data_IF_047964634556
#
_entry.id   IF_047964634556
#
_cell.length_a   1.000
_cell.length_b   1.000
_cell.length_c   1.000
_cell.angle_alpha   90.00
_cell.angle_beta   90.00
_cell.angle_gamma   90.00
#
_symmetry.space_group_name_H-M   'P 1'
#
loop_
_entity.id
_entity.type
_entity.pdbx_description
1 polymer ?
#
# COMPACT_ATOMS: atom_id res chain seq x y z
N UNK A 1 25.59 7.58 -16.50
CA UNK A 1 24.63 7.77 -15.45
C UNK A 1 25.24 6.59 -14.90
N UNK A 2 26.24 6.87 -13.41
CA UNK A 2 26.60 5.86 -12.86
C UNK A 2 25.48 5.31 -11.94
N UNK A 3 25.48 4.19 -11.42
CA UNK A 3 24.39 3.29 -10.81
C UNK A 3 25.57 3.22 -9.22
N UNK A 4 25.47 3.98 -8.49
CA UNK A 4 26.11 4.20 -6.77
C UNK A 4 25.55 3.08 -6.48
N UNK A 5 26.60 2.04 -6.02
CA UNK A 5 26.98 0.95 -5.49
C UNK A 5 25.96 0.61 -4.16
N UNK A 6 25.48 -0.19 -3.44
CA UNK A 6 24.58 -0.48 -2.36
C UNK A 6 25.84 -0.52 -1.26
N UNK A 7 25.66 0.63 -0.12
CA UNK A 7 26.46 0.71 0.65
C UNK A 7 26.16 -0.60 1.98
N UNK A 8 27.45 -1.01 1.85
CA UNK A 8 27.55 -2.32 3.52
C UNK A 8 26.67 -2.17 4.60
N UNK A 9 26.01 -0.85 4.73
CA UNK A 9 26.05 -0.30 6.33
C UNK A 9 24.75 -0.59 6.89
N UNK A 10 24.34 -1.03 7.80
CA UNK A 10 22.68 -0.83 8.64
C UNK A 10 21.65 -0.51 7.54
N UNK A 11 20.75 -1.72 7.17
CA UNK A 11 19.68 -1.34 5.94
C UNK A 11 19.08 0.00 6.58
N UNK A 12 18.77 0.96 6.60
CA UNK A 12 17.51 1.68 7.15
C UNK A 12 16.42 2.09 6.43
N UNK A 13 15.14 1.74 7.42
CA UNK A 13 14.07 2.16 6.15
C UNK A 13 13.93 3.13 6.51
N UNK A 14 13.50 3.44 5.43
CA UNK A 14 12.57 5.17 5.18
C UNK A 14 11.32 5.04 4.19
N UNK A 15 10.64 6.10 5.41
CA UNK A 15 9.59 6.48 4.53
C UNK A 15 9.04 7.36 4.59
N UNK A 16 7.75 7.82 3.67
CA UNK A 16 7.70 9.03 3.03
C UNK A 16 6.68 9.33 2.47
N UNK A 17 5.50 9.94 3.21
CA UNK A 17 4.26 10.34 2.60
C UNK A 17 3.75 12.04 2.29
N UNK A 18 2.80 12.55 2.01
CA UNK A 18 2.33 13.66 2.07
C UNK A 18 1.37 13.81 3.28
N UNK A 19 0.89 12.34 3.90
CA UNK A 19 0.27 12.72 5.03
C UNK A 19 1.23 12.39 6.28
N UNK A 20 0.89 13.37 7.28
CA UNK A 20 1.46 13.64 8.51
C UNK A 20 0.98 12.74 9.46
N UNK A 21 -0.33 12.43 9.42
CA UNK A 21 -0.79 11.35 9.98
C UNK A 21 -0.45 9.94 10.39
N UNK A 22 -0.45 9.72 9.05
CA UNK A 22 0.24 8.17 8.69
C UNK A 22 1.49 8.16 9.18
N UNK A 23 2.29 9.33 9.18
CA UNK A 23 3.56 9.01 9.45
C UNK A 23 4.41 8.94 11.05
N UNK A 24 3.16 10.19 11.82
CA UNK A 24 2.80 10.08 13.39
C UNK A 24 2.15 8.58 13.56
N UNK A 25 1.41 8.06 13.13
CA UNK A 25 0.70 6.89 13.17
C UNK A 25 1.78 5.79 13.01
N UNK A 26 2.24 5.72 12.08
CA UNK A 26 3.73 4.43 12.04
C UNK A 26 4.39 4.64 12.97
N UNK A 27 5.34 5.99 13.15
CA UNK A 27 6.10 6.38 14.13
C UNK A 27 5.87 5.44 15.77
N UNK A 28 4.37 5.71 16.05
CA UNK A 28 3.89 5.21 17.05
C UNK A 28 3.87 3.71 17.11
N UNK A 29 3.52 3.10 15.94
CA UNK A 29 3.46 1.38 15.96
C UNK A 29 4.59 1.22 16.27
N UNK A 30 6.06 1.86 15.63
CA UNK A 30 7.28 1.64 15.92
C UNK A 30 7.42 1.59 17.70
N UNK A 31 7.17 2.40 18.38
CA UNK A 31 7.36 2.49 19.71
C UNK A 31 8.71 3.92 19.56
N UNK A 32 8.55 4.87 18.68
CA UNK A 32 8.98 5.74 18.03
C UNK A 32 8.64 7.11 18.50
N UNK A 33 8.94 8.47 18.98
CA UNK A 33 8.40 9.81 19.08
C UNK A 33 7.90 10.36 17.72
N UNK A 34 7.12 10.75 17.56
CA UNK A 34 6.65 11.32 16.29
C UNK A 34 7.86 12.12 15.37
N UNK A 35 8.83 12.27 15.39
CA UNK A 35 9.71 13.00 14.62
C UNK A 35 10.13 12.78 13.66
N UNK A 36 9.47 13.53 13.03
CA UNK A 36 10.07 13.31 11.41
C UNK A 36 10.14 14.80 10.25
N UNK A 37 11.46 14.46 9.28
CA UNK A 37 11.66 15.60 8.39
C UNK A 37 10.36 16.12 7.27
N UNK A 38 10.70 17.42 7.49
CA UNK A 38 9.67 18.03 6.14
C UNK A 38 10.33 18.38 4.95
N UNK A 39 10.37 17.46 3.99
CA UNK A 39 11.09 17.65 2.71
C UNK A 39 10.10 18.18 1.75
N UNK A 40 10.48 18.70 0.19
CA UNK A 40 9.71 19.03 -0.74
C UNK A 40 9.75 18.22 -1.76
N UNK A 41 8.78 17.91 -2.70
CA UNK A 41 9.11 17.40 -3.97
C UNK A 41 9.44 18.27 -5.18
N UNK A 42 9.60 17.51 -5.96
CA UNK A 42 9.95 18.56 -7.13
C UNK A 42 9.03 19.30 -7.97
N UNK A 43 7.60 19.21 -7.18
CA UNK A 43 6.12 19.73 -7.72
C UNK A 43 6.28 20.68 -6.50
N UNK A 44 7.15 21.21 -5.87
CA UNK A 44 6.66 21.97 -4.39
C UNK A 44 6.02 21.99 -3.11
N UNK A 45 5.63 20.52 -3.68
CA UNK A 45 4.57 20.03 -2.33
C UNK A 45 5.49 19.26 -1.31
N UNK A 46 5.17 19.42 0.05
CA UNK A 46 5.33 19.41 1.18
C UNK A 46 5.68 17.31 1.28
N UNK A 47 6.13 16.76 2.16
CA UNK A 47 6.32 15.65 2.30
C UNK A 47 6.93 15.56 3.21
N UNK A 48 6.28 14.72 4.40
CA UNK A 48 6.64 14.22 5.75
C UNK A 48 7.53 12.94 5.84
N UNK A 49 8.58 12.77 6.13
CA UNK A 49 9.62 11.66 6.06
C UNK A 49 10.45 11.38 7.28
N UNK A 50 10.40 9.96 7.35
CA UNK A 50 11.23 9.45 8.59
C UNK A 50 12.46 8.14 8.00
N UNK A 51 13.43 7.78 8.73
CA UNK A 51 14.35 6.79 8.46
C UNK A 51 14.88 6.47 9.62
N UNK A 52 14.71 5.55 10.28
CA UNK A 52 14.86 4.27 10.88
C UNK A 52 16.14 3.28 10.40
N UNK A 53 17.11 3.46 11.54
CA UNK A 53 18.22 2.11 11.28
C UNK A 53 17.81 1.12 12.14
N UNK A 54 17.28 0.07 11.66
CA UNK A 54 16.84 -0.98 12.72
C UNK A 54 17.00 -2.29 11.62
N UNK A 55 18.34 -3.19 11.57
CA UNK A 55 18.89 -4.15 11.14
C UNK A 55 17.91 -5.24 11.06
N UNK A 56 16.98 -5.29 12.10
CA UNK A 56 16.55 -6.69 12.93
C UNK A 56 15.08 -6.58 12.10
N UNK A 57 14.32 -4.86 12.26
CA UNK A 57 13.05 -4.75 11.79
C UNK A 57 13.36 -4.81 9.80
N UNK A 58 14.62 -4.58 9.35
CA UNK A 58 14.68 -4.88 8.25
C UNK A 58 14.85 -6.13 7.57
N UNK A 59 15.60 -6.89 8.06
CA UNK A 59 15.84 -8.38 8.01
C UNK A 59 14.42 -9.14 8.14
N UNK A 60 13.34 -8.33 9.05
CA UNK A 60 12.02 -9.10 9.46
C UNK A 60 11.46 -8.99 8.26
N UNK A 61 11.54 -7.47 7.77
CA UNK A 61 10.52 -6.96 6.73
C UNK A 61 10.68 -7.35 5.37
N UNK A 62 11.95 -7.93 5.25
CA UNK A 62 12.58 -8.80 3.97
C UNK A 62 12.20 -10.08 3.77
N UNK A 63 12.45 -10.41 5.04
CA UNK A 63 11.84 -12.39 5.37
C UNK A 63 9.91 -12.16 4.99
N UNK A 64 9.25 -10.56 5.09
CA UNK A 64 7.95 -10.79 4.37
C UNK A 64 7.79 -10.58 3.56
N UNK A 65 9.14 -10.53 2.40
CA UNK A 65 9.16 -10.06 0.83
C UNK A 65 9.13 -8.81 0.53
N UNK A 66 9.24 -8.02 1.84
CA UNK A 66 9.27 -6.45 1.51
C UNK A 66 11.08 -6.07 1.30
N UNK A 67 11.43 -6.04 -0.25
CA UNK A 67 12.20 -6.37 -0.41
C UNK A 67 12.68 -4.41 -0.54
N UNK A 68 13.99 -4.59 -0.24
CA UNK A 68 15.12 -2.96 -1.01
C UNK A 68 14.35 -3.01 -2.63
N UNK A 69 14.23 -1.73 -3.26
CA UNK A 69 13.83 -0.83 -4.70
C UNK A 69 12.59 -1.73 -4.75
N UNK A 70 11.99 -2.25 -3.84
CA UNK A 70 10.19 -2.72 -3.61
C UNK A 70 9.66 -2.83 -5.31
N UNK A 71 9.41 -1.40 -5.63
CA UNK A 71 8.82 -1.01 -7.07
C UNK A 71 9.37 -1.68 -8.70
N UNK A 72 10.52 -2.39 -8.12
CA UNK A 72 11.18 -3.65 -9.35
C UNK A 72 11.30 -4.79 -8.77
N UNK A 73 11.16 -4.69 -7.40
CA UNK A 73 11.84 -6.38 -6.58
C UNK A 73 10.29 -6.73 -6.10
N UNK A 74 8.97 -6.41 -5.03
CA UNK A 74 8.01 -7.01 -4.73
C UNK A 74 7.72 -7.77 -5.35
N UNK A 75 7.31 -8.92 -4.79
CA UNK A 75 6.34 -9.81 -5.10
C UNK A 75 5.53 -10.43 -4.33
N UNK A 76 5.35 -11.52 -3.67
CA UNK A 76 4.24 -12.60 -3.46
C UNK A 76 4.64 -12.03 -1.51
N UNK A 77 4.04 -10.81 -0.92
CA UNK A 77 3.82 -10.99 0.82
C UNK A 77 3.60 -11.58 1.43
N UNK A 78 4.68 -12.70 2.49
CA UNK A 78 4.23 -13.79 3.36
C UNK A 78 3.59 -13.07 4.64
N UNK A 79 2.36 -13.35 4.39
CA UNK A 79 1.25 -13.12 5.83
C UNK A 79 0.47 -14.15 5.95
N UNK A 80 0.61 -14.33 7.47
CA UNK A 80 -0.65 -15.00 8.02
C UNK A 80 -2.34 -14.63 7.17
N UNK A 81 -3.24 -15.43 7.10
CA UNK A 81 -4.59 -15.21 5.99
C UNK A 81 -5.09 -14.29 7.12
N UNK A 82 -5.13 -14.18 8.59
CA UNK A 82 -6.04 -13.35 9.28
C UNK A 82 -5.26 -12.09 9.39
N UNK A 83 -3.80 -11.72 9.09
CA UNK A 83 -3.31 -9.82 8.79
C UNK A 83 -3.64 -9.37 7.17
N UNK A 84 -4.08 -10.48 6.35
CA UNK A 84 -3.98 -10.18 4.89
C UNK A 84 -4.58 -8.81 4.76
N UNK A 85 -5.95 -8.48 5.05
CA UNK A 85 -6.94 -7.38 5.05
C UNK A 85 -5.98 -6.11 5.82
N UNK A 86 -5.33 -6.23 6.46
CA UNK A 86 -4.11 -5.24 7.27
C UNK A 86 -3.14 -4.88 6.14
N UNK A 87 -2.86 -5.86 5.35
CA UNK A 87 -1.65 -5.38 4.75
C UNK A 87 -2.42 -4.99 3.34
N UNK A 88 -3.18 -5.34 2.82
CA UNK A 88 -3.92 -4.71 2.22
C UNK A 88 -4.77 -3.56 1.85
N UNK A 89 -5.08 -3.19 3.24
CA UNK A 89 -5.02 -1.99 3.34
C UNK A 89 -3.85 -0.46 3.67
N UNK A 90 -3.09 -1.39 4.13
CA UNK A 90 -1.09 -0.80 3.98
C UNK A 90 -1.32 -0.49 2.56
N UNK A 91 -1.70 -1.43 1.60
CA UNK A 91 -1.22 -1.35 0.04
C UNK A 91 -1.87 -0.29 -0.69
N UNK A 92 -3.28 -0.12 -0.14
CA UNK A 92 -4.11 0.75 -0.78
C UNK A 92 -3.89 2.27 -0.08
N UNK A 93 -3.50 2.48 1.24
CA UNK A 93 -3.26 3.41 1.51
C UNK A 93 -1.83 4.54 0.71
N UNK A 94 -0.87 3.38 0.64
CA UNK A 94 0.18 3.93 0.28
C UNK A 94 0.37 4.01 -1.29
N UNK A 95 0.00 2.76 -2.29
CA UNK A 95 0.03 2.67 -2.97
C UNK A 95 -1.03 2.39 -4.20
N UNK A 96 -1.94 3.23 -3.36
CA UNK A 96 -3.50 3.35 -4.46
C UNK A 96 -4.20 4.37 -4.16
N UNK A 97 -5.41 4.32 -4.90
CA UNK A 97 -6.14 5.01 -5.35
C UNK A 97 -8.08 4.51 -5.06
N UNK A 98 -8.96 5.61 -4.16
CA UNK A 98 -10.22 5.73 -3.77
C UNK A 98 -10.37 6.56 -4.62
N UNK A 99 -12.03 5.97 -5.36
CA UNK A 99 -12.56 7.33 -6.35
C UNK A 99 -13.98 7.21 -5.37
N UNK A 100 -14.68 7.68 -5.28
CA UNK A 100 -16.17 7.64 -4.88
C UNK A 100 -16.92 8.82 -5.55
N UNK A 101 -17.79 8.30 -6.66
CA UNK A 101 -18.32 9.02 -7.73
C UNK A 101 -19.88 8.74 -8.26
N UNK A 102 -20.74 9.78 -8.25
CA UNK A 102 -22.08 9.00 -9.04
C UNK A 102 -21.69 9.41 -10.56
N UNK A 103 -21.76 8.18 -11.07
CA UNK A 103 -22.60 7.50 -12.91
C UNK A 103 -23.92 8.35 -13.34
N UNK A 104 -23.91 8.63 -14.58
CA UNK A 104 -24.83 9.00 -14.96
C UNK A 104 -24.93 7.76 -15.69
N UNK A 105 -25.94 6.52 -15.99
CA UNK A 105 -25.78 5.48 -17.09
C UNK A 105 -25.57 6.78 -18.04
N UNK A 106 -25.46 5.52 -19.13
CA UNK A 106 -25.90 5.96 -21.08
C UNK A 106 -26.98 6.74 -21.09
N UNK A 107 -27.38 8.29 -21.42
CA UNK A 107 -28.64 9.18 -21.19
C UNK A 107 -29.59 8.84 -22.57
N UNK A 108 -29.14 7.80 -23.44
CA UNK A 108 -29.41 7.22 -24.57
C UNK A 108 -30.98 6.16 -23.97
N UNK A 109 -30.84 5.68 -22.94
CA UNK A 109 -31.88 4.54 -22.21
C UNK A 109 -33.17 5.41 -21.02
N UNK A 110 -32.38 6.28 -20.16
CA UNK A 110 -32.74 6.80 -19.22
C UNK A 110 -32.02 8.07 -18.99
N UNK A 111 -32.88 8.99 -18.59
CA UNK A 111 -31.79 10.38 -18.28
C UNK A 111 -31.58 10.52 -16.83
N UNK A 112 -32.61 9.63 -16.15
CA UNK A 112 -32.91 10.27 -14.84
C UNK A 112 -31.69 9.05 -14.03
N UNK A 113 -31.11 8.03 -14.76
CA UNK A 113 -30.84 6.63 -13.84
C UNK A 113 -29.37 7.18 -13.59
N UNK A 114 -28.82 7.59 -12.08
CA UNK A 114 -27.67 7.35 -12.02
C UNK A 114 -27.40 6.69 -10.74
N UNK A 115 -26.20 6.27 -10.65
CA UNK A 115 -25.42 5.02 -9.86
C UNK A 115 -24.48 5.82 -8.80
N UNK A 116 -24.25 5.76 -7.55
CA UNK A 116 -22.76 5.24 -7.12
C UNK A 116 -22.27 4.46 -7.23
N UNK A 117 -20.72 4.81 -7.50
CA UNK A 117 -20.13 3.70 -7.16
C UNK A 117 -18.66 4.13 -6.82
N UNK A 118 -18.16 3.04 -6.07
CA UNK A 118 -17.02 3.14 -4.98
C UNK A 118 -16.15 1.96 -6.31
N UNK A 119 -14.61 2.74 -6.18
CA UNK A 119 -13.53 2.20 -6.81
C UNK A 119 -11.98 2.22 -6.03
N UNK A 120 -11.60 1.09 -5.53
CA UNK A 120 -10.06 1.45 -5.08
C UNK A 120 -9.48 0.17 -6.01
N UNK A 121 -8.45 1.01 -6.40
CA UNK A 121 -7.07 0.97 -7.47
C UNK A 121 -6.35 0.51 -6.69
N UNK A 122 -5.28 -0.45 -6.88
CA UNK A 122 -3.90 -0.75 -6.38
C UNK A 122 -2.78 -0.39 -7.67
N UNK A 123 -1.67 0.59 -7.11
CA UNK A 123 -0.92 0.25 -8.76
C UNK A 123 0.51 0.26 -8.15
N UNK A 124 0.86 -0.86 -8.74
CA UNK A 124 2.32 -1.57 -8.78
C UNK A 124 2.85 -1.15 -10.19
N UNK A 125 4.41 -1.07 -10.28
CA UNK A 125 5.67 -1.65 -10.95
C UNK A 125 5.77 -2.76 -11.26
N UNK A 126 5.48 -3.53 -10.24
CA UNK A 126 5.96 -5.55 -10.49
C UNK A 126 4.48 -5.52 -10.75
N UNK A 127 4.38 -6.71 -12.20
CA UNK A 127 3.39 -7.32 -12.65
C UNK A 127 2.68 -8.31 -11.62
N UNK A 128 4.05 -9.41 -10.58
CA UNK A 128 3.59 -10.46 -10.38
C UNK A 128 3.49 -10.29 -8.76
N UNK A 129 3.40 -8.67 -8.31
CA UNK A 129 2.75 -8.17 -7.14
C UNK A 129 1.27 -7.97 -7.36
N UNK A 130 0.83 -7.64 -8.34
CA UNK A 130 -0.49 -7.38 -8.98
C UNK A 130 -1.50 -8.84 -8.91
N UNK A 131 -0.79 -9.37 -9.89
CA UNK A 131 -1.19 -10.88 -9.87
C UNK A 131 -1.61 -12.04 -8.49
N UNK A 132 -0.34 -11.40 -7.66
CA UNK A 132 -0.50 -11.86 -6.14
C UNK A 132 -1.41 -11.21 -5.41
N UNK A 133 -1.93 -9.77 -5.47
CA UNK A 133 -2.77 -9.24 -4.91
C UNK A 133 -4.00 -9.79 -5.66
N UNK A 134 -4.20 -9.41 -7.02
CA UNK A 134 -5.66 -9.91 -7.55
C UNK A 134 -5.80 -11.57 -6.93
N UNK A 135 -4.67 -12.69 -7.11
CA UNK A 135 -5.22 -13.77 -6.71
C UNK A 135 -5.71 -13.97 -5.06
N UNK A 136 -4.92 -12.92 -4.07
CA UNK A 136 -5.41 -13.13 -2.65
C UNK A 136 -6.90 -12.40 -2.46
N UNK A 137 -6.97 -11.19 -3.30
CA UNK A 137 -8.34 -10.71 -3.19
C UNK A 137 -9.67 -11.73 -3.39
N UNK A 138 -9.26 -12.35 -4.68
CA UNK A 138 -10.25 -13.22 -5.28
C UNK A 138 -10.51 -14.33 -4.32
N UNK A 139 -9.52 -14.64 -3.27
CA UNK A 139 -10.23 -15.88 -2.55
C UNK A 139 -10.53 -15.08 -0.92
N UNK A 140 -10.33 -14.14 -0.96
CA UNK A 140 -11.10 -13.44 0.42
C UNK A 140 -12.32 -12.83 -0.10
N UNK A 141 -12.30 -12.80 -1.01
CA UNK A 141 -13.65 -12.09 -1.85
C UNK A 141 -15.52 -12.92 -2.20
N UNK A 142 -14.60 -14.45 -2.29
CA UNK A 142 -15.68 -15.84 -2.07
C UNK A 142 -16.03 -15.90 -0.93
N UNK A 143 -17.25 -15.28 -0.90
CA UNK A 143 -18.11 -15.06 0.49
C UNK A 143 -18.79 -16.89 0.35
N UNK A 144 -18.63 -17.69 1.37
CA UNK A 144 -19.54 -18.99 1.20
C UNK A 144 -20.69 -18.70 0.69
N UNK A 145 -21.16 -18.75 0.05
CA UNK A 145 -22.89 -18.85 -0.46
C UNK A 145 -23.14 -20.05 0.64
N UNK A 146 -24.18 -18.78 1.44
CA UNK A 146 -24.97 -19.60 2.21
C UNK A 146 -25.16 -21.52 2.10
N UNK A 147 -24.95 -22.07 3.38
CA UNK A 147 -25.65 -22.75 3.92
C UNK A 147 -26.66 -22.54 4.32
N UNK A 148 -27.70 -23.30 3.59
CA UNK A 148 -29.40 -23.11 3.85
C UNK A 148 -29.39 -24.27 5.50
N UNK A 149 -30.17 -23.17 6.32
CA UNK A 149 -30.04 -24.32 7.81
C UNK A 149 -31.31 -24.34 7.60
N UNK A 150 -32.09 -25.44 7.38
CA UNK A 150 -33.11 -25.99 7.52
C UNK A 150 -34.12 -25.69 8.38
#
# INVERSE_FOLDING_TARGET
MRPTAASPRGRAIAFVSQDARLVGTLLGCLGREPKFRIDRTRLGREVYRFQVKDAVLSRWLEGAGLTPRKSLTLGAIQVPEALLAHVVRGLLDRDGSTIDKVWRADTSRRSDYCYKWFRAQFVSASRDHIDWLHARAARSLVCEDGSEHE
#
